data_IF_605776369524
#
_entry.id   IF_605776369524
#
_cell.length_a   1.000
_cell.length_b   1.000
_cell.length_c   1.000
_cell.angle_alpha   90.00
_cell.angle_beta   90.00
_cell.angle_gamma   90.00
#
_symmetry.space_group_name_H-M   'P 1'
#
loop_
_entity.id
_entity.type
_entity.pdbx_description
1 polymer ?
#
# COMPACT_ATOMS: atom_id res chain seq x y z
N UNK A 1 -9.81 10.82 -19.09
CA UNK A 1 -9.58 10.21 -20.36
C UNK A 1 -8.68 8.83 -20.16
N UNK A 2 -7.38 9.75 -19.95
CA UNK A 2 -5.88 8.79 -19.71
C UNK A 2 -5.73 7.82 -18.92
N UNK A 3 -6.08 8.43 -17.45
CA UNK A 3 -6.31 7.44 -16.39
C UNK A 3 -7.36 5.55 -16.38
N UNK A 4 -8.90 6.03 -17.18
CA UNK A 4 -9.69 4.99 -17.33
C UNK A 4 -8.88 3.80 -18.69
N UNK A 5 -8.17 4.57 -19.11
CA UNK A 5 -7.37 3.79 -20.30
C UNK A 5 -5.90 2.64 -19.64
N UNK A 6 -5.65 3.32 -18.36
CA UNK A 6 -4.45 2.06 -17.53
C UNK A 6 -5.48 1.18 -16.82
N UNK A 7 -6.82 1.84 -16.14
CA UNK A 7 -7.13 0.99 -15.33
C UNK A 7 -7.90 0.02 -16.23
N UNK A 8 -8.14 0.69 -17.07
CA UNK A 8 -8.86 -0.72 -18.13
C UNK A 8 -8.00 -1.82 -18.66
N UNK A 9 -6.75 -1.07 -18.94
CA UNK A 9 -5.58 -2.19 -19.08
C UNK A 9 -5.34 -3.22 -18.02
N UNK A 10 -4.83 -2.63 -17.08
CA UNK A 10 -4.54 -3.27 -15.73
C UNK A 10 -5.99 -4.41 -15.31
N UNK A 11 -7.18 -4.20 -15.81
CA UNK A 11 -8.29 -4.97 -15.40
C UNK A 11 -8.27 -6.56 -16.75
N UNK A 12 -7.82 -5.93 -17.95
CA UNK A 12 -7.21 -6.87 -18.87
C UNK A 12 -6.41 -7.77 -18.58
N UNK A 13 -5.66 -7.16 -18.08
CA UNK A 13 -3.78 -7.89 -17.64
C UNK A 13 -4.72 -9.01 -16.21
N UNK A 14 -5.83 -8.44 -14.93
CA UNK A 14 -6.10 -9.66 -14.12
C UNK A 14 -6.61 -10.25 -14.83
N UNK A 15 -7.84 -10.21 -15.48
CA UNK A 15 -8.54 -11.32 -16.73
C UNK A 15 -7.65 -11.90 -17.00
N UNK A 16 -7.20 -11.67 -17.99
CA UNK A 16 -6.02 -12.71 -18.94
C UNK A 16 -5.33 -13.85 -18.17
N UNK A 17 -5.05 -13.19 -16.74
CA UNK A 17 -3.57 -14.02 -15.73
C UNK A 17 -4.95 -14.56 -14.52
N UNK A 18 -5.77 -14.75 -14.68
CA UNK A 18 -7.11 -14.88 -13.38
C UNK A 18 -6.26 -13.98 -12.31
N UNK A 19 -5.92 -13.09 -12.29
CA UNK A 19 -5.15 -11.99 -10.62
C UNK A 19 -6.83 -11.52 -9.98
N UNK A 20 -7.29 -12.59 -9.16
CA UNK A 20 -8.31 -12.28 -7.89
C UNK A 20 -7.66 -11.08 -7.06
N UNK A 21 -8.62 -10.63 -6.41
CA UNK A 21 -8.62 -9.74 -5.35
C UNK A 21 -8.18 -10.23 -3.86
N UNK A 22 -8.40 -11.71 -3.60
CA UNK A 22 -7.77 -12.86 -2.71
C UNK A 22 -6.41 -13.33 -3.06
N UNK A 23 -5.76 -13.42 -4.34
CA UNK A 23 -4.82 -13.23 -4.62
C UNK A 23 -3.51 -12.20 -4.20
N UNK A 24 -3.73 -11.03 -4.29
CA UNK A 24 -3.34 -9.76 -3.74
C UNK A 24 -3.44 -9.68 -2.54
N UNK A 25 -5.11 -9.60 -1.85
CA UNK A 25 -4.66 -9.66 -0.24
C UNK A 25 -4.32 -10.78 0.68
N UNK A 26 -3.11 -10.73 0.99
CA UNK A 26 -2.51 -11.38 1.44
C UNK A 26 -1.74 -11.05 2.98
N UNK A 27 -1.70 -11.44 3.97
CA UNK A 27 -0.61 -11.24 5.38
C UNK A 27 0.19 -10.32 4.72
N UNK A 28 0.85 -10.19 3.70
CA UNK A 28 2.15 -9.52 2.98
C UNK A 28 1.86 -8.35 2.92
N UNK A 29 0.90 -8.44 1.77
CA UNK A 29 0.53 -6.98 1.66
C UNK A 29 -0.47 -6.19 2.27
N UNK A 30 -0.91 -7.09 3.78
CA UNK A 30 -1.64 -5.86 4.26
C UNK A 30 -0.18 -5.03 5.35
N UNK A 31 0.39 -5.81 5.69
CA UNK A 31 1.74 -5.34 6.25
C UNK A 31 2.08 -4.37 5.43
N UNK A 32 2.97 -4.65 4.15
CA UNK A 32 3.38 -3.33 3.20
C UNK A 32 2.12 -2.25 3.41
N UNK A 33 1.10 -2.51 3.38
CA UNK A 33 0.17 -1.31 3.49
C UNK A 33 0.20 -0.56 4.81
N UNK A 34 0.11 -1.33 6.11
CA UNK A 34 0.32 -0.66 7.64
C UNK A 34 1.63 0.00 7.26
N UNK A 35 2.74 -0.53 6.74
CA UNK A 35 3.74 0.25 6.81
C UNK A 35 3.85 1.43 6.19
N UNK A 36 2.82 1.67 5.03
CA UNK A 36 3.05 2.90 4.15
C UNK A 36 2.29 3.57 5.38
N UNK A 37 1.66 3.61 5.89
CA UNK A 37 -0.01 3.83 6.39
C UNK A 37 0.78 4.96 7.76
N UNK A 38 1.72 4.19 8.21
CA UNK A 38 2.81 4.24 9.44
C UNK A 38 3.69 5.58 8.76
N UNK A 39 4.52 5.24 7.96
CA UNK A 39 5.23 6.00 7.48
C UNK A 39 5.15 7.69 6.80
N UNK A 40 3.39 7.56 6.01
CA UNK A 40 2.92 8.55 5.23
C UNK A 40 1.82 9.16 7.18
N UNK A 41 2.05 8.88 8.19
CA UNK A 41 1.14 9.50 8.89
C UNK A 41 -0.56 9.37 8.59
N UNK A 42 -0.91 8.05 8.15
CA UNK A 42 -2.26 8.01 7.63
C UNK A 42 -3.66 8.32 8.51
N UNK A 43 -4.72 8.38 8.42
CA UNK A 43 -5.38 8.44 9.03
C UNK A 43 -5.91 7.47 9.99
N UNK A 44 -6.80 7.55 11.28
CA UNK A 44 -6.74 6.19 12.50
C UNK A 44 -7.92 5.84 11.79
N UNK A 45 -8.89 5.87 11.06
CA UNK A 45 -9.78 5.41 9.82
C UNK A 45 -9.08 4.41 9.17
N UNK A 46 -7.84 4.33 8.59
CA UNK A 46 -7.15 3.55 8.20
C UNK A 46 -7.51 2.25 8.97
N UNK A 47 -6.72 1.55 9.77
CA UNK A 47 -7.03 0.99 11.00
C UNK A 47 -8.67 0.36 10.98
N UNK A 48 -9.51 0.82 10.96
CA UNK A 48 -11.11 0.26 10.24
C UNK A 48 -10.79 -0.45 9.22
N UNK A 49 -10.55 0.05 8.44
CA UNK A 49 -10.97 -0.30 6.15
C UNK A 49 -9.99 -1.38 6.45
N UNK A 50 -8.93 -1.36 6.78
CA UNK A 50 -7.94 -2.76 6.64
C UNK A 50 -8.48 -3.87 7.71
N UNK A 51 -8.91 -3.53 8.74
CA UNK A 51 -9.31 -4.96 9.76
C UNK A 51 -10.57 -5.05 8.56
N UNK A 52 -11.21 -3.87 8.18
CA UNK A 52 -12.78 -4.62 7.14
C UNK A 52 -11.97 -5.29 5.86
N UNK A 53 -11.04 -5.41 5.68
CA UNK A 53 -10.50 -5.83 4.25
C UNK A 53 -10.27 -6.58 4.51
N UNK A 54 -9.28 -7.08 5.59
CA UNK A 54 -8.99 -8.23 6.02
C UNK A 54 -9.68 -9.58 6.16
N UNK A 55 -10.84 -8.88 7.00
CA UNK A 55 -12.15 -10.17 7.84
C UNK A 55 -12.46 -10.21 6.30
N UNK A 56 -13.46 -9.61 4.89
CA UNK A 56 -13.48 -9.72 4.01
C UNK A 56 -12.81 -11.17 3.14
N UNK A 57 -11.47 -10.26 2.82
CA UNK A 57 -10.33 -11.07 2.36
C UNK A 57 -10.04 -13.07 3.25
N UNK A 58 -10.58 -12.90 4.44
CA UNK A 58 -10.19 -14.07 4.94
C UNK A 58 -9.03 -14.21 5.53
N UNK A 59 -8.43 -13.00 5.37
CA UNK A 59 -6.67 -12.84 6.09
C UNK A 59 -6.90 -12.60 7.72
N UNK A 60 -6.10 -13.27 8.64
CA UNK A 60 -6.15 -12.50 10.31
C UNK A 60 -4.83 -11.69 10.17
N UNK A 61 -5.75 -10.51 10.89
CA UNK A 61 -4.92 -8.86 10.83
C UNK A 61 -6.08 -8.71 12.38
N UNK A 62 -5.05 -8.24 13.25
CA UNK A 62 -4.99 -7.60 14.90
C UNK A 62 -4.86 -6.35 15.01
N UNK A 63 -5.54 -5.57 16.01
CA UNK A 63 -5.01 -4.66 16.49
C UNK A 63 -3.70 -4.73 16.69
N UNK A 64 -3.12 -5.62 17.71
CA UNK A 64 -1.49 -6.07 17.73
C UNK A 64 -0.39 -5.74 16.96
N UNK A 65 -1.06 -6.86 15.51
CA UNK A 65 -0.19 -6.59 14.49
C UNK A 65 0.03 -4.99 14.25
N UNK A 66 -0.80 -3.79 14.08
CA UNK A 66 -1.06 -2.75 13.55
C UNK A 66 -0.22 -1.79 14.65
N UNK A 67 -0.47 -2.11 15.91
CA UNK A 67 0.69 -1.70 16.78
C UNK A 67 2.05 -2.24 16.35
N UNK A 68 2.69 -3.20 16.47
CA UNK A 68 3.91 -3.70 16.39
C UNK A 68 4.47 -3.53 15.03
N UNK A 69 4.06 -3.18 14.22
CA UNK A 69 3.71 -2.03 12.82
C UNK A 69 4.15 -1.01 13.26
N UNK A 70 3.85 0.04 14.01
CA UNK A 70 3.70 1.26 14.31
C UNK A 70 4.87 1.33 15.17
N UNK A 71 5.14 0.54 16.17
CA UNK A 71 6.43 0.78 16.84
C UNK A 71 7.79 0.58 15.95
N UNK A 72 7.74 -0.08 15.04
CA UNK A 72 8.96 -0.35 14.37
C UNK A 72 9.24 0.85 12.87
N UNK A 73 8.19 1.45 12.55
CA UNK A 73 8.37 2.06 11.54
C UNK A 73 8.23 3.88 11.92
N UNK A 74 9.07 4.74 11.60
CA UNK A 74 9.34 5.89 11.15
C UNK A 74 8.28 6.39 11.05
N UNK A 75 7.70 7.48 11.65
CA UNK A 75 6.68 8.73 10.79
C UNK A 75 7.79 9.64 9.79
N UNK A 76 7.42 9.50 8.55
CA UNK A 76 8.42 10.32 7.51
C UNK A 76 7.77 11.48 6.96
N UNK A 77 6.31 11.51 6.62
CA UNK A 77 5.91 12.41 5.55
C UNK A 77 5.61 13.37 6.44
N UNK A 78 5.74 14.56 6.30
CA UNK A 78 5.04 16.16 6.57
C UNK A 78 3.85 16.47 5.75
N UNK A 79 2.82 16.10 6.01
CA UNK A 79 1.73 16.25 5.73
C UNK A 79 0.50 16.62 6.10
N UNK A 80 -0.25 17.76 5.99
CA UNK A 80 -1.36 18.11 6.76
C UNK A 80 -2.51 17.17 7.32
N UNK A 81 -2.99 16.98 7.96
CA UNK A 81 -2.93 18.17 8.99
C UNK A 81 -1.95 18.36 10.02
N UNK A 82 -0.60 17.37 10.36
CA UNK A 82 0.02 17.36 11.05
C UNK A 82 1.43 18.08 10.54
N UNK A 83 1.31 18.47 9.36
CA UNK A 83 2.86 18.72 8.60
C UNK A 83 2.30 20.17 7.60
N UNK A 84 3.15 20.00 6.59
CA UNK A 84 3.05 21.84 6.16
C UNK A 84 2.98 21.20 4.50
N UNK A 85 3.02 19.91 4.23
CA UNK A 85 2.69 19.44 3.00
C UNK A 85 1.40 18.78 2.65
N UNK A 86 0.84 18.65 0.94
CA UNK A 86 0.06 17.86 0.60
C UNK A 86 0.20 16.67 -0.48
N UNK A 87 -0.83 15.87 -0.46
CA UNK A 87 -0.58 14.67 -1.52
C UNK A 87 0.04 15.08 -2.89
N UNK A 88 -0.61 16.34 -3.18
CA UNK A 88 -0.38 16.95 -4.64
C UNK A 88 1.41 17.27 -4.69
N UNK A 89 1.66 17.92 -3.37
CA UNK A 89 3.43 18.17 -3.43
C UNK A 89 4.08 16.52 -3.93
N UNK A 90 3.32 15.39 -2.87
CA UNK A 90 4.05 14.27 -3.03
C UNK A 90 3.88 13.96 -4.62
N UNK A 91 2.86 14.01 -5.35
CA UNK A 91 3.00 13.91 -6.55
C UNK A 91 3.96 14.56 -7.26
N UNK A 92 4.20 15.46 -7.05
CA UNK A 92 4.94 16.50 -7.87
C UNK A 92 6.81 15.95 -7.76
N UNK A 93 6.68 15.37 -6.77
CA UNK A 93 8.10 15.14 -6.38
C UNK A 93 8.31 13.26 -6.47
N UNK A 94 7.28 12.56 -7.46
CA UNK A 94 7.44 11.33 -8.15
C UNK A 94 6.26 10.65 -7.35
N UNK A 95 5.33 10.97 -6.27
CA UNK A 95 4.52 10.59 -5.89
C UNK A 95 4.75 9.26 -4.66
N UNK A 96 3.42 8.28 -4.48
CA UNK A 96 3.48 7.26 -3.87
C UNK A 96 4.68 5.98 -4.25
N UNK A 97 4.95 5.73 -5.86
CA UNK A 97 5.88 5.27 -6.39
C UNK A 97 7.53 5.53 -5.72
N UNK A 98 7.61 6.63 -5.64
CA UNK A 98 8.99 6.90 -5.11
C UNK A 98 9.29 6.74 -3.05
N UNK A 99 8.06 6.67 -2.48
CA UNK A 99 7.63 6.31 -1.04
C UNK A 99 7.89 4.84 -1.20
N UNK A 100 7.23 3.68 -1.90
CA UNK A 100 7.27 2.71 -2.04
C UNK A 100 8.68 2.20 -2.32
N UNK A 101 9.47 3.20 -3.80
CA UNK A 101 11.30 2.09 -3.82
C UNK A 101 12.12 2.73 -2.46
N UNK A 102 11.62 4.02 -1.81
CA UNK A 102 12.69 4.48 -0.34
C UNK A 102 12.52 3.90 0.50
N UNK A 103 10.76 2.97 0.77
CA UNK A 103 10.62 1.61 1.86
C UNK A 103 11.11 0.64 1.43
N UNK A 104 11.29 0.25 0.50
CA UNK A 104 11.75 -1.05 -0.18
C UNK A 104 13.33 -1.55 0.01
N UNK A 105 13.60 -0.52 -0.81
CA UNK A 105 15.59 -0.22 -0.64
C UNK A 105 15.75 0.05 0.86
N UNK A 106 15.17 0.19 1.52
CA UNK A 106 15.27 -0.06 3.64
C UNK A 106 14.68 -0.78 3.80
N UNK A 107 14.20 -2.30 2.97
CA UNK A 107 13.87 -3.47 3.72
C UNK A 107 12.82 -3.34 4.57
N UNK A 108 12.05 -2.25 4.39
CA UNK A 108 10.94 -2.39 5.20
C UNK A 108 9.80 -2.62 4.52
N UNK A 109 10.01 -2.71 3.17
CA UNK A 109 8.39 -3.49 2.34
C UNK A 109 8.92 -4.90 1.75
N UNK A 110 7.89 -6.08 1.90
CA UNK A 110 8.15 -7.02 1.04
C UNK A 110 8.23 -6.72 -0.52
N UNK A 111 8.85 -6.73 -1.06
CA UNK A 111 8.79 -6.73 -2.77
C UNK A 111 8.06 -7.72 -3.37
N UNK A 112 8.15 -9.14 -3.21
CA UNK A 112 7.87 -10.23 -3.74
C UNK A 112 6.27 -10.23 -3.74
N UNK A 113 5.60 -9.28 -3.22
CA UNK A 113 4.11 -9.13 -3.61
C UNK A 113 3.74 -9.02 -4.80
N UNK A 114 2.74 -9.97 -5.05
CA UNK A 114 2.21 -9.53 -6.62
C UNK A 114 0.96 -8.36 -6.50
N UNK A 115 0.90 -7.85 -7.51
CA UNK A 115 0.31 -6.78 -8.17
C UNK A 115 -0.69 -6.91 -9.14
N UNK A 116 -2.02 -5.61 -9.49
CA UNK A 116 -2.74 -5.88 -10.18
C UNK A 116 -2.03 -5.35 -12.08
N UNK A 117 -0.57 -5.52 -11.86
CA UNK A 117 0.15 -5.45 -13.54
C UNK A 117 0.39 -6.64 -13.59
N UNK A 118 0.27 -7.90 -12.52
CA UNK A 118 0.71 -9.52 -12.73
C UNK A 118 2.45 -8.73 -13.32
N UNK A 119 3.00 -8.26 -12.34
CA UNK A 119 4.43 -8.27 -12.13
C UNK A 119 4.19 -8.17 -10.31
N UNK A 120 5.63 -8.38 -9.67
CA UNK A 120 5.47 -8.15 -8.10
C UNK A 120 5.79 -6.27 -7.78
N UNK A 121 6.00 -6.07 -6.51
CA UNK A 121 6.10 -5.09 -6.00
C UNK A 121 7.70 -4.38 -6.18
N UNK A 122 8.35 -5.04 -6.49
CA UNK A 122 9.62 -4.93 -6.68
C UNK A 122 9.84 -4.47 -8.46
N UNK A 123 9.46 -4.74 -8.68
CA UNK A 123 8.83 -4.69 -10.71
C UNK A 123 8.28 -3.81 -11.17
N UNK A 124 8.17 -2.83 -10.45
CA UNK A 124 7.36 -1.41 -10.36
C UNK A 124 8.11 -0.46 -10.37
#
# INVERSE_FOLDING_TARGET
MREFAKAAGAIAICMRKNIRPRDLITRASLDNNLVLLMALGGPTNGVLHFLAVAGTAQVPLSLEDIQKVSDRIPFLADFAPSGKFFMEDLYNIGGTPSVLKLLLAAGFLNGQIPTVTGKTLAEM
#
